data_IF_193285779710
#
_entry.id   IF_193285779710
#
_cell.length_a   1.000
_cell.length_b   1.000
_cell.length_c   1.000
_cell.angle_alpha   90.00
_cell.angle_beta   90.00
_cell.angle_gamma   90.00
#
_symmetry.space_group_name_H-M   'P 1'
#
loop_
_entity.id
_entity.type
_entity.pdbx_description
1 polymer ?
#
# COMPACT_ATOMS: atom_id res chain seq x y z
N UNK A 1 23.28 0.36 -11.44
CA UNK A 1 23.58 1.56 -11.13
C UNK A 1 24.73 1.68 -10.31
N UNK A 2 25.06 3.04 -10.65
CA UNK A 2 26.11 3.67 -9.79
C UNK A 2 25.70 4.50 -8.73
N UNK A 3 26.38 4.55 -6.94
CA UNK A 3 26.24 5.05 -6.17
C UNK A 3 27.54 5.59 -5.66
N UNK A 4 27.90 6.52 -6.03
CA UNK A 4 29.04 7.14 -5.70
C UNK A 4 30.60 6.34 -5.84
N UNK A 5 30.33 5.64 -6.99
CA UNK A 5 31.47 5.27 -7.82
C UNK A 5 31.61 3.39 -6.89
N UNK A 6 30.37 3.16 -6.34
CA UNK A 6 29.67 1.82 -5.95
C UNK A 6 29.10 1.18 -7.03
N UNK A 7 28.74 -0.14 -7.71
CA UNK A 7 28.33 -0.39 -8.31
C UNK A 7 26.80 -0.97 -7.69
N UNK A 8 25.68 -1.02 -7.78
CA UNK A 8 24.55 -2.14 -7.40
C UNK A 8 24.08 -2.47 -8.50
N UNK A 9 23.76 -3.96 -8.11
CA UNK A 9 22.64 -4.68 -8.95
C UNK A 9 21.33 -4.47 -8.36
N UNK A 10 20.45 -3.93 -9.26
CA UNK A 10 18.76 -3.47 -8.45
C UNK A 10 18.15 -4.62 -9.32
N UNK A 11 17.18 -5.36 -9.20
CA UNK A 11 16.50 -6.26 -9.66
C UNK A 11 15.07 -5.20 -9.81
N UNK A 12 14.64 -4.88 -11.41
CA UNK A 12 13.70 -4.10 -11.03
C UNK A 12 12.38 -5.33 -12.57
N UNK A 13 11.47 -4.44 -12.58
CA UNK A 13 10.40 -5.07 -13.72
C UNK A 13 10.67 -4.47 -14.96
N UNK A 14 10.44 -4.94 -15.91
CA UNK A 14 10.55 -4.40 -16.99
C UNK A 14 9.96 -3.27 -17.72
N UNK A 15 9.42 -2.35 -16.96
CA UNK A 15 8.42 -1.48 -16.99
C UNK A 15 9.76 -0.05 -16.49
N UNK A 16 9.86 -0.38 -15.31
CA UNK A 16 10.77 0.61 -14.19
C UNK A 16 12.30 0.75 -15.30
N UNK A 17 12.51 -1.08 -15.62
CA UNK A 17 14.00 -0.40 -16.55
C UNK A 17 13.96 0.11 -17.91
N UNK A 18 12.81 -0.07 -18.45
CA UNK A 18 12.57 0.90 -20.16
C UNK A 18 12.35 2.04 -19.42
N UNK A 19 12.44 2.81 -18.59
CA UNK A 19 12.50 3.89 -17.86
C UNK A 19 13.36 4.82 -17.61
N UNK A 20 14.14 4.05 -16.80
CA UNK A 20 15.61 3.78 -16.02
C UNK A 20 16.44 4.23 -17.64
N UNK A 21 16.08 3.02 -18.44
CA UNK A 21 17.48 3.54 -19.40
C UNK A 21 17.21 4.49 -20.90
N UNK A 22 15.87 4.62 -20.77
CA UNK A 22 15.91 5.60 -21.54
C UNK A 22 16.23 7.64 -20.93
N UNK A 23 16.55 7.77 -19.50
CA UNK A 23 17.44 8.50 -19.14
C UNK A 23 18.68 8.34 -18.80
N UNK A 24 19.38 8.25 -19.93
CA UNK A 24 20.89 8.08 -19.92
C UNK A 24 21.72 9.42 -19.57
N UNK A 25 22.76 9.05 -18.51
CA UNK A 25 22.92 10.50 -17.86
C UNK A 25 21.94 11.08 -16.74
N UNK A 26 20.97 10.80 -16.74
CA UNK A 26 19.98 11.59 -15.70
C UNK A 26 20.26 10.57 -14.54
N UNK A 27 20.37 11.45 -13.07
CA UNK A 27 20.05 10.80 -11.44
C UNK A 27 18.88 10.60 -11.56
N UNK A 28 18.56 9.32 -11.41
CA UNK A 28 17.57 8.31 -10.85
C UNK A 28 16.85 8.17 -9.72
N UNK A 29 16.48 8.43 -8.81
CA UNK A 29 16.26 8.27 -7.65
C UNK A 29 15.41 7.09 -7.82
N UNK A 30 15.43 5.55 -6.81
CA UNK A 30 15.08 4.02 -6.94
C UNK A 30 14.68 3.52 -5.79
N UNK A 31 13.46 3.67 -5.15
CA UNK A 31 13.21 2.92 -3.77
C UNK A 31 13.67 1.47 -3.65
N UNK A 32 14.14 1.06 -2.95
CA UNK A 32 14.72 -0.30 -2.74
C UNK A 32 14.51 -1.24 -1.42
N UNK A 33 14.21 -2.36 -2.13
CA UNK A 33 14.05 -2.91 -0.98
C UNK A 33 14.74 -4.01 -0.98
N UNK A 34 16.01 -4.28 0.30
CA UNK A 34 16.89 -5.08 0.97
C UNK A 34 16.31 -6.58 1.19
N UNK A 35 16.19 -7.46 0.21
CA UNK A 35 16.12 -8.76 0.55
C UNK A 35 17.33 -9.94 1.07
N UNK A 36 17.13 -10.80 2.36
CA UNK A 36 18.41 -10.35 3.07
C UNK A 36 17.80 -12.52 3.41
N UNK A 37 19.12 -13.03 2.76
CA UNK A 37 19.34 -14.57 2.77
C UNK A 37 19.98 -15.09 3.36
N UNK A 38 20.80 -16.35 3.67
CA UNK A 38 21.83 -16.86 4.15
C UNK A 38 22.86 -16.85 2.99
N UNK A 39 22.45 -16.78 1.79
CA UNK A 39 23.27 -17.32 0.42
C UNK A 39 22.94 -16.00 0.10
N UNK A 40 22.19 -14.82 -0.19
CA UNK A 40 22.56 -13.95 -0.87
C UNK A 40 21.82 -12.72 -0.43
N UNK A 41 22.33 -11.66 -0.71
CA UNK A 41 21.83 -9.97 -0.50
C UNK A 41 21.04 -9.53 -1.75
N UNK A 42 19.90 -9.56 -2.13
CA UNK A 42 19.36 -8.97 -3.29
C UNK A 42 18.86 -7.29 -3.48
N UNK A 43 19.09 -6.52 -3.85
CA UNK A 43 18.43 -5.21 -4.05
C UNK A 43 17.10 -5.61 -5.36
N UNK A 44 16.03 -5.41 -4.77
CA UNK A 44 14.55 -4.90 -5.72
C UNK A 44 14.42 -3.31 -5.84
N UNK A 45 14.30 -2.98 -7.36
CA UNK A 45 13.72 -1.53 -7.01
C UNK A 45 12.33 -0.86 -7.00
N UNK A 46 12.11 0.07 -7.36
CA UNK A 46 10.82 0.78 -7.76
C UNK A 46 10.83 2.57 -8.17
N UNK A 47 10.23 2.66 -9.04
CA UNK A 47 10.05 4.23 -9.00
C UNK A 47 9.47 5.05 -8.03
N UNK A 48 8.56 4.10 -7.31
CA UNK A 48 7.70 4.99 -6.11
C UNK A 48 7.43 4.59 -5.01
N UNK A 49 7.24 5.06 -4.12
CA UNK A 49 6.94 4.66 -2.90
C UNK A 49 6.36 3.01 -2.96
N UNK A 50 4.37 3.74 -3.37
CA UNK A 50 3.25 3.04 -3.39
C UNK A 50 4.12 1.48 -3.92
N UNK A 51 4.70 1.89 -5.03
CA UNK A 51 5.55 0.46 -5.61
C UNK A 51 6.43 -0.54 -4.79
N UNK A 52 6.78 0.19 -3.95
CA UNK A 52 8.08 -0.48 -2.58
C UNK A 52 6.98 -1.18 -2.01
N UNK A 53 6.02 -0.19 -1.73
CA UNK A 53 5.58 -0.88 0.34
C UNK A 53 4.21 -1.93 -0.58
N UNK A 54 3.98 -1.91 -1.87
CA UNK A 54 2.81 -2.64 -2.25
C UNK A 54 3.55 -4.06 -2.56
N UNK A 55 5.16 -3.99 -2.75
CA UNK A 55 6.22 -5.22 -3.32
C UNK A 55 6.34 -6.03 -1.64
N UNK A 56 6.43 -4.97 -0.64
CA UNK A 56 6.77 -5.83 0.46
C UNK A 56 5.56 -5.86 1.22
N UNK A 57 4.15 -5.57 1.01
CA UNK A 57 3.21 -6.68 1.27
C UNK A 57 2.83 -8.01 0.21
N UNK A 58 3.44 -7.59 -0.96
CA UNK A 58 3.53 -9.36 -1.52
C UNK A 58 4.29 -10.41 -0.93
N UNK A 59 5.46 -9.69 -1.22
CA UNK A 59 6.59 -10.48 -0.32
C UNK A 59 6.35 -11.32 1.22
N UNK A 60 5.59 -10.62 1.80
CA UNK A 60 4.85 -10.74 3.22
C UNK A 60 3.69 -12.02 2.85
N UNK A 61 3.72 -12.45 1.73
CA UNK A 61 2.26 -13.54 1.74
C UNK A 61 3.31 -14.89 1.30
N UNK A 62 2.86 -15.55 2.51
CA UNK A 62 3.48 -16.89 2.47
C UNK A 62 3.19 -17.40 0.93
N UNK A 63 4.57 -17.60 0.12
CA UNK A 63 4.67 -18.65 -0.99
C UNK A 63 4.84 -17.51 -2.14
N UNK A 64 4.85 -16.30 -1.84
CA UNK A 64 5.39 -15.24 -3.12
C UNK A 64 6.57 -14.75 -2.68
N UNK A 65 7.52 -15.32 -3.24
CA UNK A 65 8.73 -14.98 -3.33
C UNK A 65 8.71 -13.28 -4.06
N UNK A 66 10.20 -13.00 -4.14
CA UNK A 66 10.81 -11.30 -4.65
C UNK A 66 10.42 -11.28 -6.03
N UNK A 67 10.61 -12.49 -7.02
CA UNK A 67 10.72 -12.80 -8.00
C UNK A 67 9.28 -12.93 -8.58
N UNK A 68 8.30 -13.66 -7.86
CA UNK A 68 7.00 -13.71 -8.26
C UNK A 68 6.16 -12.03 -8.06
N UNK A 69 6.22 -11.36 -6.82
CA UNK A 69 6.12 -10.29 -6.43
C UNK A 69 6.95 -9.46 -7.58
N UNK A 70 7.59 -9.04 -8.23
CA UNK A 70 7.89 -8.26 -9.28
C UNK A 70 6.91 -9.09 -10.55
N UNK A 71 7.03 -10.22 -10.58
CA UNK A 71 6.09 -10.33 -12.17
C UNK A 71 4.38 -10.29 -11.71
N UNK A 72 4.33 -10.30 -10.48
CA UNK A 72 2.58 -9.43 -10.40
C UNK A 72 2.45 -7.76 -10.39
N UNK A 73 3.94 -6.94 -10.22
CA UNK A 73 3.62 -5.98 -10.65
C UNK A 73 4.25 -5.64 -11.74
N UNK A 74 4.38 -6.32 -12.38
CA UNK A 74 4.58 -6.11 -13.96
C UNK A 74 3.77 -6.32 -14.47
N UNK A 75 2.04 -7.14 -14.44
CA UNK A 75 1.01 -7.26 -14.93
C UNK A 75 0.10 -5.76 -15.68
N UNK A 76 0.10 -4.96 -14.59
CA UNK A 76 -0.48 -4.15 -14.36
C UNK A 76 -0.14 -2.98 -13.56
N UNK A 77 -0.70 -1.88 -13.72
CA UNK A 77 -0.33 -0.17 -12.65
C UNK A 77 -1.34 -1.33 -11.17
N UNK A 78 -0.60 -0.51 -10.24
CA UNK A 78 -1.08 -1.01 -9.08
C UNK A 78 -2.33 -0.67 -8.75
N UNK A 79 -2.64 0.23 -9.02
CA UNK A 79 -4.56 0.39 -9.04
C UNK A 79 -5.42 -0.25 -9.19
N UNK A 80 -4.97 -0.77 -10.52
CA UNK A 80 -5.63 -1.69 -11.39
C UNK A 80 -5.32 -3.46 -10.30
N UNK A 81 -4.02 -3.63 -9.66
CA UNK A 81 -4.56 -4.93 -9.24
C UNK A 81 -4.71 -4.94 -7.75
N UNK A 82 -4.69 -3.26 -7.48
CA UNK A 82 -5.76 -3.09 -5.68
C UNK A 82 -7.31 -3.24 -6.10
N UNK A 83 -7.51 -3.32 -7.10
CA UNK A 83 -8.40 -3.25 -7.76
C UNK A 83 -9.53 -4.56 -8.00
N UNK A 84 -8.61 -5.32 -8.67
CA UNK A 84 -8.94 -6.55 -8.73
C UNK A 84 -8.40 -7.61 -7.77
N UNK A 85 -8.20 -7.41 -7.01
CA UNK A 85 -7.82 -7.89 -5.53
C UNK A 85 -8.79 -7.26 -4.51
N UNK A 86 -9.11 -6.29 -4.62
CA UNK A 86 -10.71 -6.33 -4.03
C UNK A 86 -12.11 -6.71 -4.46
N UNK A 87 -12.02 -6.81 -5.95
CA UNK A 87 -13.11 -7.53 -6.65
C UNK A 87 -12.67 -9.39 -6.97
N UNK A 88 -11.65 -9.77 -6.13
CA UNK A 88 -11.49 -11.24 -6.48
C UNK A 88 -11.04 -11.48 -7.62
N UNK A 89 -10.44 -10.78 -8.79
CA UNK A 89 -10.52 -11.03 -10.23
C UNK A 89 -9.33 -11.99 -10.00
N UNK A 90 -8.87 -13.38 -10.60
CA UNK A 90 -7.70 -13.67 -10.39
C UNK A 90 -6.94 -13.69 -11.65
N UNK A 91 -7.41 -13.12 -12.90
CA UNK A 91 -7.10 -13.08 -13.71
C UNK A 91 -5.44 -12.61 -14.25
N UNK A 92 -5.42 -11.23 -13.19
CA UNK A 92 -4.17 -10.93 -13.53
C UNK A 92 -2.95 -11.44 -12.82
N UNK A 93 -3.41 -12.53 -10.91
CA UNK A 93 -2.76 -13.16 -10.66
C UNK A 93 -1.80 -14.59 -11.51
N UNK A 94 -3.12 -15.25 -12.27
CA UNK A 94 -2.81 -16.21 -13.11
C UNK A 94 -1.72 -16.14 -14.32
N UNK A 95 -1.79 -15.11 -14.62
CA UNK A 95 -1.28 -14.34 -15.88
C UNK A 95 0.63 -14.64 -15.68
N UNK A 96 0.94 -14.48 -14.38
CA UNK A 96 2.18 -14.88 -13.91
C UNK A 96 2.96 -15.73 -13.95
N UNK A 97 4.09 -16.26 -14.36
CA UNK A 97 4.45 -17.02 -14.59
C UNK A 97 4.85 -18.05 -13.08
N UNK A 98 4.86 -19.63 -13.09
CA UNK A 98 4.88 -19.97 -11.66
C UNK A 98 3.80 -19.23 -10.57
N UNK A 99 2.11 -18.87 -11.25
CA UNK A 99 1.01 -18.77 -10.11
C UNK A 99 0.06 -19.26 -10.70
N UNK A 100 0.06 -20.91 -10.59
CA UNK A 100 -1.44 -21.22 -10.91
C UNK A 100 -2.47 -20.98 -10.28
N UNK A 101 -3.51 -21.44 -10.32
CA UNK A 101 -5.09 -21.24 -10.16
C UNK A 101 -5.35 -21.06 -8.18
N UNK A 102 -4.61 -22.47 -7.54
CA UNK A 102 -4.51 -22.54 -6.38
C UNK A 102 -4.46 -21.50 -5.67
N UNK A 103 -2.70 -21.08 -6.28
CA UNK A 103 -1.47 -20.57 -5.55
C UNK A 103 -2.59 -18.88 -5.64
N UNK A 104 -3.12 -18.25 -6.91
CA UNK A 104 -3.49 -17.55 -7.06
C UNK A 104 -4.75 -17.14 -5.70
N UNK A 105 -5.53 -18.08 -5.73
CA UNK A 105 -6.88 -17.87 -4.75
C UNK A 105 -6.12 -17.94 -3.47
N UNK A 106 -4.68 -18.48 -2.88
CA UNK A 106 -4.57 -18.24 -1.54
C UNK A 106 -3.70 -17.14 -1.48
N UNK A 107 -3.04 -16.26 -2.49
CA UNK A 107 -2.47 -15.05 -2.40
C UNK A 107 -3.47 -14.17 -2.34
N UNK A 108 -4.81 -14.24 -3.14
CA UNK A 108 -6.11 -13.33 -3.05
C UNK A 108 -6.58 -13.34 -1.76
N UNK A 109 -6.66 -14.04 -0.92
CA UNK A 109 -7.13 -14.48 0.40
C UNK A 109 -6.36 -13.61 1.10
N UNK A 110 -5.14 -14.04 1.16
CA UNK A 110 -4.08 -13.12 2.16
C UNK A 110 -4.03 -11.68 1.48
N UNK A 111 -3.92 -11.51 0.11
CA UNK A 111 -4.14 -9.96 0.32
C UNK A 111 -5.45 -9.14 0.31
N UNK A 112 -6.26 -9.61 0.07
CA UNK A 112 -7.76 -9.18 0.88
C UNK A 112 -7.56 -8.60 2.19
N UNK A 113 -7.00 -9.81 2.92
CA UNK A 113 -7.19 -9.40 4.27
C UNK A 113 -6.44 -8.05 4.34
N UNK A 114 -4.87 -8.38 3.81
CA UNK A 114 -4.25 -6.94 4.05
C UNK A 114 -4.17 -5.77 3.51
N UNK A 115 -5.04 -6.01 2.29
CA UNK A 115 -5.66 -4.38 1.85
C UNK A 115 -6.95 -4.60 2.57
N UNK A 116 -7.76 -5.18 2.44
CA UNK A 116 -8.81 -5.17 3.22
C UNK A 116 -9.32 -4.03 4.23
N UNK A 117 -8.09 -4.10 5.04
CA UNK A 117 -7.63 -2.94 5.68
C UNK A 117 -7.45 -1.71 5.11
N UNK A 118 -6.90 -1.69 4.14
CA UNK A 118 -6.38 -0.81 3.36
C UNK A 118 -6.66 -0.41 1.94
N UNK A 119 -7.86 -1.09 1.44
CA UNK A 119 -8.36 -0.69 0.22
C UNK A 119 -9.71 -0.03 0.56
N UNK A 120 -9.95 0.27 1.69
CA UNK A 120 -11.21 0.72 1.81
C UNK A 120 -10.92 2.95 2.69
N UNK A 121 -9.91 2.54 1.38
CA UNK A 121 -9.73 5.08 1.76
C UNK A 121 -8.12 4.79 1.02
N UNK A 122 -8.15 5.90 0.35
CA UNK A 122 -6.95 7.01 -0.10
C UNK A 122 -6.53 7.62 1.51
N UNK A 123 -5.41 8.26 1.66
CA UNK A 123 -4.92 8.88 2.49
C UNK A 123 -6.30 9.49 3.66
N UNK A 124 -7.33 10.14 2.82
CA UNK A 124 -8.51 11.03 3.51
C UNK A 124 -9.52 9.72 4.42
N UNK A 125 -9.57 8.52 4.11
CA UNK A 125 -10.61 7.49 4.41
C UNK A 125 -9.41 6.68 5.67
N UNK A 126 -8.51 6.63 5.74
CA UNK A 126 -7.48 6.14 6.64
C UNK A 126 -7.23 7.34 8.08
N UNK A 127 -7.36 8.44 7.07
CA UNK A 127 -7.75 9.16 8.57
C UNK A 127 -8.33 9.88 8.82
N UNK A 128 -9.58 9.36 8.46
CA UNK A 128 -11.11 9.04 8.81
C UNK A 128 -10.72 7.53 9.81
N UNK A 129 -10.26 7.08 9.77
CA UNK A 129 -10.60 5.65 10.39
C UNK A 129 -9.98 5.61 11.56
N UNK A 130 -8.63 6.50 11.88
CA UNK A 130 -7.78 6.25 12.40
C UNK A 130 -8.47 7.37 13.70
N UNK A 131 -9.24 8.76 13.24
CA UNK A 131 -9.83 9.41 13.81
C UNK A 131 -11.55 8.94 14.58
N UNK A 132 -12.10 7.55 13.48
CA UNK A 132 -13.14 6.97 14.44
C UNK A 132 -12.76 6.39 15.48
N UNK A 133 -11.26 5.28 15.13
CA UNK A 133 -11.01 4.32 16.19
C UNK A 133 -10.36 5.58 17.41
N UNK A 134 -9.77 6.65 17.05
CA UNK A 134 -9.72 7.36 17.87
C UNK A 134 -10.56 7.93 18.94
N UNK A 135 -11.45 8.01 19.02
CA UNK A 135 -12.56 8.90 19.17
C UNK A 135 -13.61 7.85 20.17
N UNK A 136 -13.64 6.78 19.39
CA UNK A 136 -13.93 4.93 20.34
C UNK A 136 -13.19 4.60 21.65
N UNK A 137 -12.20 4.71 21.33
CA UNK A 137 -10.98 4.74 22.56
C UNK A 137 -11.48 5.52 23.39
N UNK A 138 -11.50 6.98 23.25
CA UNK A 138 -11.93 8.31 24.48
C UNK A 138 -13.25 8.24 24.70
N UNK A 139 -14.24 6.68 24.05
CA UNK A 139 -15.52 6.25 24.85
C UNK A 139 -16.53 6.45 24.69
N UNK A 140 -16.29 7.31 23.22
CA UNK A 140 -17.37 7.69 22.22
C UNK A 140 -18.11 6.63 21.56
N UNK A 141 -19.09 6.12 21.53
CA UNK A 141 -20.18 5.14 20.50
C UNK A 141 -19.39 5.49 18.95
N UNK A 142 -19.42 4.10 17.90
CA UNK A 142 -18.92 4.49 16.70
C UNK A 142 -20.12 4.96 15.94
N UNK A 143 -21.09 5.59 16.31
CA UNK A 143 -22.40 6.17 15.81
C UNK A 143 -22.59 7.61 16.25
N UNK A 144 -21.90 8.11 17.02
CA UNK A 144 -21.35 9.56 18.02
C UNK A 144 -20.30 9.88 17.32
N UNK A 145 -19.33 9.35 16.84
CA UNK A 145 -17.92 9.74 16.69
C UNK A 145 -18.11 9.58 14.61
N UNK A 146 -19.17 8.74 14.40
CA UNK A 146 -18.94 9.52 12.62
C UNK A 146 -20.05 10.30 12.91
N UNK A 147 -20.90 10.34 13.14
CA UNK A 147 -21.98 11.44 13.34
C UNK A 147 -20.92 13.21 13.42
N UNK A 148 -19.96 13.31 14.47
CA UNK A 148 -19.59 14.04 15.15
C UNK A 148 -17.75 14.59 13.83
N UNK A 149 -17.41 13.48 12.92
CA UNK A 149 -16.51 13.68 12.20
C UNK A 149 -17.38 13.86 10.73
N UNK A 150 -18.31 13.85 10.74
CA UNK A 150 -19.26 13.96 9.23
C UNK A 150 -19.54 15.48 9.19
N UNK A 151 -19.57 15.90 10.48
CA UNK A 151 -19.76 17.33 10.54
C UNK A 151 -18.11 18.31 10.67
N UNK A 152 -16.83 17.85 10.63
CA UNK A 152 -15.82 18.40 10.41
C UNK A 152 -15.90 18.92 8.91
N UNK A 153 -15.35 20.26 8.74
CA UNK A 153 -15.04 20.56 7.26
C UNK A 153 -13.94 19.82 6.53
N UNK A 154 -14.21 19.30 5.37
CA UNK A 154 -13.21 18.68 4.59
C UNK A 154 -11.52 19.71 4.40
N UNK A 155 -11.87 20.86 4.54
CA UNK A 155 -10.71 21.28 4.50
C UNK A 155 -9.66 21.09 5.76
N UNK A 156 -10.39 20.72 7.08
CA UNK A 156 -9.36 20.21 7.89
C UNK A 156 -8.77 18.37 8.00
N UNK A 157 -7.06 18.68 7.47
CA UNK A 157 -6.68 17.89 7.47
C UNK A 157 -5.81 17.12 7.78
N UNK A 158 -5.56 15.59 8.58
CA UNK A 158 -4.95 14.91 9.12
C UNK A 158 -5.83 14.74 10.48
N UNK A 159 -5.46 13.53 10.75
CA UNK A 159 -6.06 12.51 11.95
C UNK A 159 -5.99 13.61 13.03
N UNK A 160 -5.26 13.71 13.92
CA UNK A 160 -5.56 14.63 14.94
C UNK A 160 -5.94 15.97 15.32
N UNK A 161 -6.05 16.73 14.25
CA UNK A 161 -7.30 18.16 13.71
C UNK A 161 -8.37 17.95 13.50
N UNK A 162 -8.57 16.19 12.82
CA UNK A 162 -10.19 15.87 12.56
C UNK A 162 -10.79 15.91 13.84
N UNK A 163 -10.31 14.66 14.88
CA UNK A 163 -10.55 14.43 16.27
C UNK A 163 -10.61 15.39 16.86
N UNK A 164 -9.71 16.36 17.10
CA UNK A 164 -9.68 17.50 18.40
C UNK A 164 -11.38 18.42 17.99
N UNK A 165 -11.38 18.59 16.20
CA UNK A 165 -12.82 19.30 15.56
C UNK A 165 -14.27 18.85 16.42
N UNK A 166 -13.74 17.64 15.90
CA UNK A 166 -14.55 16.02 16.40
C UNK A 166 -15.22 16.32 17.42
N UNK A 167 -14.54 16.33 18.61
CA UNK A 167 -14.14 16.77 19.93
C UNK A 167 -15.24 17.73 20.47
N UNK A 168 -14.95 18.74 19.36
CA UNK A 168 -15.43 19.87 19.88
C UNK A 168 -17.18 20.09 19.63
N UNK A 169 -17.42 19.43 18.41
CA UNK A 169 -19.00 18.99 18.13
C UNK A 169 -19.36 18.78 19.21
N UNK A 170 -19.01 17.32 19.55
CA UNK A 170 -19.55 15.98 20.67
C UNK A 170 -19.40 16.68 21.67
N UNK A 171 -18.50 17.33 22.41
CA UNK A 171 -18.61 18.46 23.75
C UNK A 171 -19.88 19.32 23.81
N UNK A 172 -20.21 20.20 22.52
CA UNK A 172 -21.27 21.19 22.74
C UNK A 172 -22.58 20.82 22.39
N UNK A 173 -22.61 19.34 22.00
CA UNK A 173 -23.81 18.51 22.35
C UNK A 173 -24.41 18.04 23.43
N UNK A 174 -23.23 18.04 24.51
CA UNK A 174 -23.58 17.83 25.72
C UNK A 174 -23.89 19.00 26.61
N UNK A 175 -23.77 20.60 26.46
CA UNK A 175 -24.28 21.36 27.19
C UNK A 175 -25.77 21.86 27.08
N UNK A 176 -26.78 21.28 26.70
CA UNK A 176 -28.31 21.43 26.09
C UNK A 176 -28.87 20.34 27.06
#
# INVERSE_FOLDING_TARGET
>A
MDVAGVGYKVFVNAETLRKVTKKQDAITKIWTHLYVREDALELYGFLTAPELEFFETLIGVPGVGPKTALGILSVAPIDTLKRAIASGELSYLTKVSGIGRKTAEKIMVELREKFGKSVQGGPELKEERDALEALESLGYSAREAREALRQVPETIQGTSKRVKEALKILGGNHAG
#
